data_IF_874122462082
#
_entry.id   IF_874122462082
#
_cell.length_a   1.000
_cell.length_b   1.000
_cell.length_c   1.000
_cell.angle_alpha   90.00
_cell.angle_beta   90.00
_cell.angle_gamma   90.00
#
_symmetry.space_group_name_H-M   'P 1'
#
loop_
_entity.id
_entity.type
_entity.pdbx_description
1 polymer ?
#
# COMPACT_ATOMS: atom_id res chain seq x y z
N UNK A 1 16.46 2.95 6.75
CA UNK A 1 15.86 2.18 8.13
C UNK A 1 14.99 0.79 7.39
N UNK A 2 14.95 0.05 8.13
CA UNK A 2 14.37 -1.32 7.53
C UNK A 2 13.12 -1.59 7.76
N UNK A 3 12.43 -1.18 6.65
CA UNK A 3 10.57 -0.55 7.39
C UNK A 3 9.97 -2.58 7.23
N UNK A 4 9.88 -2.53 8.33
CA UNK A 4 8.67 -3.74 8.24
C UNK A 4 7.70 -4.02 7.62
N UNK A 5 7.42 -4.84 7.09
CA UNK A 5 6.53 -5.30 5.96
C UNK A 5 5.10 -5.65 6.39
N UNK A 6 3.88 -4.30 6.08
CA UNK A 6 2.82 -4.23 6.64
C UNK A 6 2.43 -3.17 7.31
N UNK A 7 3.69 -2.43 7.68
CA UNK A 7 3.69 -0.71 8.01
C UNK A 7 3.31 0.11 7.20
N UNK A 8 1.93 1.18 7.84
CA UNK A 8 1.96 2.02 6.58
C UNK A 8 2.90 3.33 5.91
N UNK A 9 4.60 3.35 7.01
CA UNK A 9 5.38 3.77 6.28
C UNK A 9 6.25 2.82 4.99
N UNK A 10 6.13 1.42 5.41
CA UNK A 10 6.74 0.42 4.07
C UNK A 10 5.48 0.56 3.01
N UNK A 11 4.32 0.64 3.19
CA UNK A 11 3.24 1.14 2.21
C UNK A 11 3.39 2.41 1.15
N UNK A 12 3.44 3.13 2.05
CA UNK A 12 3.61 4.89 1.74
C UNK A 12 5.00 5.17 1.12
N UNK A 13 6.10 4.89 1.56
CA UNK A 13 7.43 4.41 0.27
C UNK A 13 7.07 3.16 -0.83
N UNK A 14 6.35 2.48 -0.69
CA UNK A 14 6.07 1.93 -2.22
C UNK A 14 5.45 2.24 -3.19
N UNK A 15 4.16 3.04 -2.49
CA UNK A 15 2.89 4.13 -3.07
C UNK A 15 3.19 4.91 -3.73
N UNK A 16 4.28 5.55 -2.85
CA UNK A 16 5.21 6.82 -3.29
C UNK A 16 6.36 6.66 -4.13
N UNK A 17 6.78 5.79 -4.26
CA UNK A 17 8.18 5.27 -5.51
C UNK A 17 7.17 5.34 -6.73
N UNK A 18 5.82 4.64 -6.56
CA UNK A 18 5.24 4.72 -7.84
C UNK A 18 4.60 5.77 -8.30
N UNK A 19 4.25 6.92 -7.83
CA UNK A 19 3.23 8.17 -8.30
C UNK A 19 4.38 9.33 -8.67
N UNK A 20 5.85 8.64 -8.05
CA UNK A 20 6.60 10.00 -8.62
C UNK A 20 7.29 9.88 -9.70
N UNK A 21 6.82 8.96 -10.84
CA UNK A 21 7.20 8.94 -12.62
C UNK A 21 6.22 9.87 -13.39
N UNK A 22 4.69 8.78 -13.09
CA UNK A 22 3.99 9.31 -13.33
C UNK A 22 2.78 9.18 -13.16
N UNK A 23 2.00 9.79 -12.54
CA UNK A 23 0.95 9.61 -11.23
C UNK A 23 -0.45 8.80 -11.50
N UNK A 24 -0.06 8.07 -12.10
CA UNK A 24 -1.26 7.51 -13.29
C UNK A 24 -2.21 6.56 -11.72
N UNK A 25 -3.64 6.50 -11.73
CA UNK A 25 -4.36 5.54 -10.57
C UNK A 25 -4.58 4.40 -11.41
N UNK A 26 -4.14 3.68 -12.29
CA UNK A 26 -4.45 2.74 -12.82
C UNK A 26 -3.01 1.85 -12.54
N UNK A 27 -1.67 2.56 -12.12
CA UNK A 27 -0.90 2.30 -11.61
C UNK A 27 -0.59 1.88 -9.98
N UNK A 28 -1.30 2.86 -9.19
CA UNK A 28 -1.69 2.75 -7.92
C UNK A 28 -2.56 1.35 -7.57
N UNK A 29 -3.49 1.45 -8.71
CA UNK A 29 -4.22 0.05 -8.34
C UNK A 29 -3.72 -1.16 -8.56
N UNK A 30 -2.67 -1.39 -9.66
CA UNK A 30 -2.06 -2.17 -9.57
C UNK A 30 -0.91 -2.64 -8.66
N UNK A 31 -0.34 -2.03 -8.26
CA UNK A 31 0.52 -1.98 -6.64
C UNK A 31 -0.40 -2.27 -5.62
N UNK A 32 -1.65 -2.00 -5.68
CA UNK A 32 -2.38 -2.44 -4.37
C UNK A 32 -2.83 -3.78 -4.33
N UNK A 33 -3.40 -3.88 -5.65
CA UNK A 33 -4.10 -5.28 -6.02
C UNK A 33 -2.38 -6.25 -5.53
N UNK A 34 -1.35 -6.23 -5.92
CA UNK A 34 -0.31 -7.23 -6.07
C UNK A 34 -0.15 -6.98 -4.50
N UNK A 35 0.25 -5.77 -3.35
CA UNK A 35 0.22 -6.34 -2.29
C UNK A 35 -0.95 -6.79 -1.73
N UNK A 36 -2.41 -6.61 -1.80
CA UNK A 36 -2.77 -7.46 -1.44
C UNK A 36 -3.08 -8.72 -1.41
N UNK A 37 -2.68 -8.94 -2.68
CA UNK A 37 -2.37 -10.46 -2.93
C UNK A 37 -1.34 -11.83 -2.18
N UNK A 38 -0.16 -10.21 -2.23
CA UNK A 38 0.77 -11.12 -1.27
C UNK A 38 0.87 -11.50 0.46
N UNK A 39 0.00 -9.55 0.99
CA UNK A 39 -0.76 -9.96 2.02
C UNK A 39 -1.45 -11.03 2.52
N UNK A 40 -2.93 -11.90 1.46
CA UNK A 40 -3.16 -12.57 1.51
C UNK A 40 -2.79 -14.34 1.36
N UNK A 41 -1.79 -14.40 0.37
CA UNK A 41 -1.49 -15.63 0.13
C UNK A 41 0.28 -15.76 0.40
N UNK A 42 1.16 -14.97 0.32
CA UNK A 42 2.69 -15.26 0.40
C UNK A 42 3.05 -14.96 1.92
N UNK A 43 2.05 -13.60 2.46
CA UNK A 43 3.11 -13.35 3.85
C UNK A 43 1.78 -14.16 4.52
N UNK A 44 2.70 -14.99 5.58
CA UNK A 44 2.47 -16.17 6.44
C UNK A 44 2.75 -14.95 7.99
N UNK A 45 1.50 -14.67 8.51
CA UNK A 45 1.22 -14.37 9.62
C UNK A 45 -0.39 -14.35 10.16
N UNK A 46 -0.56 -13.93 11.60
CA UNK A 46 -1.56 -14.22 12.34
C UNK A 46 -2.84 -13.61 11.40
N UNK A 47 -4.21 -14.07 11.18
CA UNK A 47 -5.10 -13.41 11.05
C UNK A 47 -5.20 -12.30 11.13
N UNK A 48 -5.04 -11.56 12.32
CA UNK A 48 -4.79 -9.78 13.11
C UNK A 48 -4.19 -9.45 12.51
N UNK A 49 -3.08 -9.82 12.53
CA UNK A 49 -1.32 -9.19 11.67
C UNK A 49 -2.17 -8.76 9.81
N UNK A 50 -2.71 -10.06 9.57
CA UNK A 50 -2.87 -9.86 7.61
C UNK A 50 -4.24 -8.85 7.79
N UNK A 51 -4.94 -8.56 8.83
CA UNK A 51 -5.98 -7.57 8.43
C UNK A 51 -5.50 -6.46 8.73
N UNK A 52 -4.48 -6.16 9.93
CA UNK A 52 -4.18 -5.07 10.02
C UNK A 52 -3.24 -4.09 9.03
N UNK A 53 -2.08 -5.18 8.11
CA UNK A 53 -1.62 -5.40 7.28
C UNK A 53 -2.40 -4.65 6.03
N UNK A 54 -3.90 -5.31 5.75
CA UNK A 54 -4.66 -4.72 4.56
C UNK A 54 -5.28 -3.68 5.15
N UNK A 55 -5.67 -2.96 6.22
CA UNK A 55 -6.05 -1.93 6.79
C UNK A 55 -5.04 -1.19 5.93
N UNK A 56 -4.17 -1.05 6.77
CA UNK A 56 -2.97 -0.01 6.57
C UNK A 56 -2.76 0.43 5.32
N UNK A 57 -2.60 -0.90 4.07
CA UNK A 57 -2.28 -1.12 2.72
C UNK A 57 -3.46 0.21 1.95
N UNK A 58 -4.95 -0.18 2.68
CA UNK A 58 -5.74 0.95 2.11
C UNK A 58 -6.00 2.33 2.57
N UNK A 59 -5.71 2.89 3.81
CA UNK A 59 -5.69 3.88 4.29
C UNK A 59 -4.46 4.92 3.45
N UNK A 60 -3.40 4.01 2.96
CA UNK A 60 -2.41 4.38 2.93
C UNK A 60 -2.86 4.63 0.94
N UNK A 61 -3.49 3.88 0.46
CA UNK A 61 -3.87 3.99 -0.99
C UNK A 61 -5.19 5.44 -1.05
N UNK A 62 -5.73 5.17 0.40
CA UNK A 62 -7.14 6.16 -0.26
C UNK A 62 -6.36 7.49 0.35
N UNK A 63 -5.47 7.52 1.03
CA UNK A 63 -4.33 8.60 0.64
C UNK A 63 -3.99 9.31 -0.36
N UNK A 64 -3.73 8.47 -0.54
CA UNK A 64 -2.65 8.38 -1.59
C UNK A 64 -3.81 8.56 -3.24
N UNK A 65 -4.60 8.51 -3.22
CA UNK A 65 -5.54 8.97 -4.21
C UNK A 65 -6.42 10.58 -3.81
N UNK A 66 -6.63 10.60 -2.55
CA UNK A 66 -7.11 11.85 -1.80
C UNK A 66 -6.04 13.04 -1.67
N UNK A 67 -4.47 13.02 -1.76
CA UNK A 67 -3.95 14.00 -2.01
C UNK A 67 -3.39 14.39 -2.96
N UNK A 68 -4.04 13.96 -4.28
CA UNK A 68 -3.59 14.22 -5.56
C UNK A 68 -5.30 14.83 -5.73
N UNK A 69 -6.45 14.95 -5.19
CA UNK A 69 -7.83 16.03 -5.47
C UNK A 69 -7.27 17.44 -4.94
N UNK A 70 -6.57 17.48 -4.05
CA UNK A 70 -6.07 19.11 -3.62
C UNK A 70 -5.07 19.47 -4.08
N UNK A 71 -4.46 19.23 -4.91
CA UNK A 71 -2.95 19.70 -6.07
C UNK A 71 -3.75 20.39 -7.31
#
# INVERSE_FOLDING_TARGET
>A
MEEFYGTEEYFEQKVSNCLSKDADEKKLSKIAAQLEYEIRHEFICHERIRKECLENLFEVCDRAISDKKNK
#
